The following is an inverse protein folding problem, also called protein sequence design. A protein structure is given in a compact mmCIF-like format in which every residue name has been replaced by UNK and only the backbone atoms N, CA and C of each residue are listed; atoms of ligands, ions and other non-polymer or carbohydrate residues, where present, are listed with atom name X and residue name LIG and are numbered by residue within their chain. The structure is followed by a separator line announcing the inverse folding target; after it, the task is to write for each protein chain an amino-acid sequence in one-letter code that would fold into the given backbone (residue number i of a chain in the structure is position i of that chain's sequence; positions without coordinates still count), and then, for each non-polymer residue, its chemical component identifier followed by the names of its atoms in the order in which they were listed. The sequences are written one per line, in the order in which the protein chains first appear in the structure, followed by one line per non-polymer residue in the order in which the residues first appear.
data_IF_850286230725
#
_entry.id   IF_850286230725
#
_cell.length_a   1.000
_cell.length_b   1.000
_cell.length_c   1.000
_cell.angle_alpha   90.00
_cell.angle_beta   90.00
_cell.angle_gamma   90.00
#
_symmetry.space_group_name_H-M   'P 1'
#
loop_
_entity.id
_entity.type
_entity.pdbx_description
1 polymer ?
#
# COMPACT_ATOMS: atom_id res chain seq x y z
N UNK A 1 8.05 43.52 -39.77
CA UNK A 1 9.12 43.31 -38.70
C UNK A 1 8.11 42.98 -37.52
N UNK A 2 7.06 41.74 -37.75
CA UNK A 2 6.49 41.75 -36.65
C UNK A 2 6.97 40.47 -35.88
N UNK A 3 7.58 40.37 -34.61
CA UNK A 3 8.12 39.56 -33.91
C UNK A 3 6.76 39.02 -33.16
N UNK A 4 6.61 37.47 -32.96
CA UNK A 4 5.48 36.89 -32.41
C UNK A 4 5.74 36.04 -31.63
N UNK A 5 6.08 36.37 -30.15
CA UNK A 5 6.28 35.87 -28.84
C UNK A 5 4.94 34.98 -28.73
N UNK A 6 5.43 33.81 -29.16
CA UNK A 6 4.35 32.49 -28.82
C UNK A 6 4.91 32.26 -26.62
N UNK A 7 4.23 32.65 -26.36
CA UNK A 7 3.83 32.52 -24.95
C UNK A 7 3.54 31.15 -24.32
N UNK A 8 4.61 30.37 -24.37
CA UNK A 8 4.36 29.17 -23.59
C UNK A 8 3.07 29.01 -22.22
N UNK A 9 2.19 29.07 -22.30
CA UNK A 9 1.13 28.58 -21.38
C UNK A 9 1.43 27.58 -20.78
N UNK A 10 2.17 27.42 -19.78
CA UNK A 10 2.47 26.69 -18.82
C UNK A 10 0.97 26.34 -17.96
N UNK A 11 0.42 25.49 -18.69
CA UNK A 11 -0.80 24.71 -17.21
C UNK A 11 -0.46 24.47 -16.85
N UNK A 12 -0.38 25.59 -15.41
CA UNK A 12 -0.34 25.31 -13.84
C UNK A 12 -1.87 24.30 -13.73
N UNK A 13 -1.49 22.99 -14.08
CA UNK A 13 -2.39 22.00 -13.37
C UNK A 13 -2.61 22.13 -11.94
N UNK A 14 -3.62 22.98 -11.56
CA UNK A 14 -3.85 22.44 -10.44
C UNK A 14 -3.69 21.25 -9.50
N UNK A 15 -2.73 21.51 -8.68
CA UNK A 15 -2.07 20.14 -7.72
C UNK A 15 -3.59 20.14 -6.58
N UNK A 16 -4.27 19.36 -7.09
CA UNK A 16 -4.92 18.67 -6.08
C UNK A 16 -4.48 17.18 -5.83
N UNK A 17 -4.21 17.75 -4.39
CA UNK A 17 -3.40 16.88 -3.66
C UNK A 17 -4.16 15.29 -3.84
N UNK A 18 -3.44 14.68 -3.98
CA UNK A 18 -4.19 12.82 -4.27
C UNK A 18 -4.70 13.02 -2.73
N UNK A 19 -5.85 11.90 -2.21
CA UNK A 19 -6.21 11.57 -0.73
C UNK A 19 -6.05 10.08 -0.63
N UNK A 20 -5.61 9.68 -0.16
CA UNK A 20 -5.66 8.29 0.22
C UNK A 20 -6.39 7.62 1.55
N UNK A 21 -7.32 6.41 1.35
CA UNK A 21 -7.86 6.05 2.56
C UNK A 21 -7.69 4.74 2.48
N UNK A 22 -8.20 4.21 3.76
CA UNK A 22 -8.05 2.67 3.84
C UNK A 22 -9.11 2.20 4.33
N UNK A 23 -9.60 1.54 4.08
CA UNK A 23 -10.69 0.87 4.52
C UNK A 23 -10.91 -0.66 5.04
N UNK A 24 -11.48 -0.52 6.37
CA UNK A 24 -11.41 -2.15 6.59
C UNK A 24 -13.07 -3.11 6.86
N UNK A 25 -12.88 -4.07 6.23
CA UNK A 25 -14.34 -4.28 6.45
C UNK A 25 -14.82 -4.63 7.66
N UNK A 26 -13.69 -5.41 9.06
CA UNK A 26 -13.69 -5.51 9.93
C UNK A 26 -13.21 -5.00 10.87
N UNK A 27 -13.74 -3.84 11.82
CA UNK A 27 -14.85 -3.41 11.87
C UNK A 27 -14.77 -2.55 10.74
N UNK A 28 -15.84 -2.55 10.21
CA UNK A 28 -16.11 -1.03 9.28
C UNK A 28 -15.94 0.30 9.68
N UNK A 29 -14.38 0.62 9.14
CA UNK A 29 -13.89 1.68 9.20
C UNK A 29 -13.13 1.98 7.96
N UNK A 30 -13.42 3.51 7.52
CA UNK A 30 -12.60 4.48 6.48
C UNK A 30 -12.15 5.53 7.55
N UNK A 31 -10.55 5.48 7.13
CA UNK A 31 -9.45 6.43 7.69
C UNK A 31 -8.96 7.10 6.46
N UNK A 32 -8.75 8.30 6.67
CA UNK A 32 -7.99 8.72 5.51
C UNK A 32 -6.41 8.75 6.64
N UNK A 33 -5.54 8.50 5.23
CA UNK A 33 -3.69 8.33 5.43
C UNK A 33 -3.50 10.32 5.27
N UNK A 34 -4.32 10.83 5.59
CA UNK A 34 -3.58 12.15 5.53
C UNK A 34 -2.17 12.67 5.78
N UNK A 35 -1.48 11.45 7.19
CA UNK A 35 -0.50 11.79 7.69
C UNK A 35 0.92 11.10 7.02
N UNK A 36 0.26 9.92 5.73
CA UNK A 36 1.35 9.66 5.01
C UNK A 36 1.93 10.54 3.75
N UNK A 37 3.07 10.52 3.83
CA UNK A 37 3.90 11.28 2.85
C UNK A 37 3.89 10.81 1.52
N UNK A 38 3.34 11.06 0.31
CA UNK A 38 3.50 10.53 -0.80
C UNK A 38 4.64 11.04 -1.23
N UNK A 39 5.59 9.88 -1.61
CA UNK A 39 6.98 10.39 -2.42
C UNK A 39 6.85 9.80 -3.41
N UNK A 40 6.16 8.66 -4.29
CA UNK A 40 5.67 8.49 -6.05
C UNK A 40 4.70 8.30 -5.95
N UNK A 41 4.00 8.78 -6.94
CA UNK A 41 2.70 8.18 -7.56
C UNK A 41 2.84 8.28 -9.02
N UNK A 42 1.84 7.01 -9.76
CA UNK A 42 1.78 6.97 -10.94
C UNK A 42 0.45 6.34 -11.54
N UNK A 43 0.25 5.65 -12.19
CA UNK A 43 -1.64 4.98 -12.53
C UNK A 43 -0.99 3.55 -12.00
N UNK A 44 0.26 3.01 -11.58
CA UNK A 44 -0.05 1.64 -11.40
C UNK A 44 0.53 1.37 -10.20
N UNK A 45 1.25 2.17 -9.46
CA UNK A 45 2.38 2.78 -8.28
C UNK A 45 1.74 3.82 -7.45
N UNK A 46 2.15 3.60 -5.92
CA UNK A 46 1.88 5.01 -5.18
C UNK A 46 2.93 4.56 -4.02
N UNK A 47 4.36 5.12 -3.59
CA UNK A 47 4.74 4.65 -2.30
C UNK A 47 4.42 5.94 -1.56
N UNK A 48 4.82 5.83 -0.12
CA UNK A 48 4.51 6.45 1.00
C UNK A 48 4.92 6.24 2.13
N UNK A 49 5.39 7.13 2.93
CA UNK A 49 6.21 7.25 4.03
C UNK A 49 5.09 7.41 5.34
N UNK A 50 5.10 7.08 6.10
CA UNK A 50 4.41 7.17 7.51
C UNK A 50 5.13 6.68 8.73
N UNK A 51 4.64 7.97 9.54
CA UNK A 51 5.09 7.58 11.49
C UNK A 51 3.86 7.52 11.67
N UNK A 52 4.11 6.70 13.22
CA UNK A 52 3.09 6.50 13.90
C UNK A 52 3.29 7.44 14.78
N UNK A 53 1.99 8.08 15.56
CA UNK A 53 1.45 9.05 16.64
C UNK A 53 2.13 8.45 17.98
N UNK A 54 1.60 7.55 17.84
CA UNK A 54 2.04 6.48 18.99
C UNK A 54 3.15 5.46 18.74
N UNK A 55 3.99 5.67 19.11
CA UNK A 55 4.94 4.24 18.85
C UNK A 55 5.03 3.30 19.60
N UNK A 56 4.79 1.87 19.05
CA UNK A 56 4.97 0.57 19.60
C UNK A 56 6.37 0.59 19.83
N UNK A 57 6.41 0.03 20.84
CA UNK A 57 7.84 -1.10 21.20
C UNK A 57 7.98 -1.87 19.76
N UNK A 58 7.23 -1.96 19.00
CA UNK A 58 7.81 -3.38 17.77
C UNK A 58 7.76 -2.78 16.46
N UNK A 59 7.73 -1.06 16.48
CA UNK A 59 7.70 -0.34 15.55
C UNK A 59 7.12 1.29 15.57
N UNK A 60 7.66 2.08 14.97
CA UNK A 60 7.30 3.49 14.92
C UNK A 60 7.17 4.33 13.36
N UNK A 61 7.48 3.72 12.50
CA UNK A 61 7.27 4.60 10.90
C UNK A 61 7.53 3.52 9.98
N UNK A 62 7.43 3.72 8.99
CA UNK A 62 7.98 2.70 7.32
C UNK A 62 7.53 3.91 6.40
N UNK A 63 8.07 2.34 5.42
CA UNK A 63 7.58 3.16 3.95
C UNK A 63 6.69 2.25 3.33
N UNK A 64 5.06 1.71 2.21
CA UNK A 64 4.66 1.22 1.81
C UNK A 64 4.67 1.69 0.67
N UNK A 65 4.67 0.28 -0.52
CA UNK A 65 4.71 0.01 -1.62
C UNK A 65 3.19 -0.53 -2.24
N UNK A 66 2.13 0.48 -2.87
CA UNK A 66 0.99 0.13 -2.95
C UNK A 66 0.95 -0.04 -4.36
N UNK A 67 1.08 -1.32 -4.86
CA UNK A 67 1.19 -2.15 -6.25
C UNK A 67 -0.67 -2.42 -6.96
N UNK A 68 -0.65 -0.90 -7.46
CA UNK A 68 -2.59 -0.89 -7.49
C UNK A 68 -3.29 -2.02 -8.59
N UNK A 69 -2.39 -2.09 -9.42
CA UNK A 69 -2.95 -3.49 -10.41
C UNK A 69 -2.36 -4.79 -10.00
N UNK A 70 -1.79 -5.17 -9.02
CA UNK A 70 -1.38 -6.20 -8.30
C UNK A 70 -2.27 -6.77 -7.33
N UNK A 71 -2.78 -5.67 -6.61
CA UNK A 71 -4.03 -5.69 -5.41
C UNK A 71 -3.37 -6.15 -4.33
N UNK A 72 -2.24 -5.75 -3.70
CA UNK A 72 -1.49 -5.73 -2.50
C UNK A 72 -0.57 -4.53 -2.56
N UNK A 73 -0.29 -4.08 -0.99
CA UNK A 73 0.97 -3.44 -0.73
C UNK A 73 1.75 -3.94 0.63
N UNK A 74 3.11 -3.53 0.24
CA UNK A 74 4.25 -4.30 0.57
C UNK A 74 4.85 -2.83 1.56
N UNK A 75 4.73 -3.12 2.68
CA UNK A 75 5.22 -2.03 3.59
C UNK A 75 6.63 -3.05 4.35
N UNK A 76 7.73 -2.06 4.85
CA UNK A 76 8.87 -1.78 5.86
C UNK A 76 8.42 -1.18 6.75
N UNK A 77 8.34 -2.04 8.03
CA UNK A 77 8.00 -1.63 9.26
C UNK A 77 9.38 -1.56 10.11
N UNK A 78 9.85 0.27 10.52
CA UNK A 78 10.61 0.16 11.11
C UNK A 78 10.55 0.55 12.74
N UNK A 79 11.85 0.02 13.61
CA UNK A 79 11.92 0.44 15.08
C UNK A 79 12.14 2.05 15.52
N UNK A 80 12.26 2.44 16.53
CA UNK A 80 12.23 3.66 16.64
C UNK A 80 13.93 4.08 16.12
N UNK A 81 15.09 3.27 16.89
CA UNK A 81 16.25 2.87 16.46
C UNK A 81 16.31 2.96 14.67
N UNK A 82 15.25 3.09 13.93
CA UNK A 82 15.66 2.65 12.52
C UNK A 82 15.73 1.42 11.97
N UNK A 83 15.98 0.20 12.85
CA UNK A 83 16.02 -1.12 12.59
C UNK A 83 15.20 -1.76 11.84
N UNK A 84 14.92 -2.93 10.28
CA UNK A 84 13.67 -3.24 10.34
C UNK A 84 13.23 -4.33 11.46
N UNK A 85 11.94 -3.93 11.58
CA UNK A 85 11.06 -4.58 12.04
C UNK A 85 11.18 -6.03 11.98
N UNK A 86 9.90 -5.84 9.89
CA UNK A 86 9.46 -6.81 9.27
C UNK A 86 9.03 -6.10 8.41
N UNK A 87 8.60 -7.03 7.44
CA UNK A 87 7.90 -6.74 6.12
C UNK A 87 6.16 -7.31 6.27
N UNK A 88 5.50 -6.50 6.15
CA UNK A 88 4.12 -6.46 6.17
C UNK A 88 3.82 -6.52 4.64
N UNK A 89 3.06 -7.32 4.11
CA UNK A 89 2.25 -7.44 3.07
C UNK A 89 0.39 -7.22 3.28
N UNK A 90 -0.38 -6.37 2.88
CA UNK A 90 -1.63 -5.86 2.89
C UNK A 90 -2.17 -6.49 1.58
N UNK A 91 -3.03 -7.33 1.75
CA UNK A 91 -3.88 -7.75 0.57
C UNK A 91 -4.93 -7.02 0.09
N UNK A 92 -5.25 -6.19 -0.79
CA UNK A 92 -5.98 -4.90 -1.30
C UNK A 92 -6.56 -4.97 -2.22
N UNK A 93 -8.12 -4.07 -2.68
CA UNK A 93 -8.97 -3.68 -3.45
C UNK A 93 -8.43 -2.15 -3.31
N UNK A 94 -8.52 -1.85 -4.50
CA UNK A 94 -8.13 -0.47 -4.93
C UNK A 94 -9.08 0.05 -5.47
N UNK A 95 -9.66 1.52 -5.00
CA UNK A 95 -10.77 2.50 -5.79
C UNK A 95 -10.51 3.62 -6.13
N UNK A 96 -10.37 4.02 -6.95
CA UNK A 96 -10.24 5.01 -7.73
C UNK A 96 -10.94 6.38 -8.15
N UNK A 97 -11.33 7.24 -7.83
CA UNK A 97 -12.03 8.27 -8.10
C UNK A 97 -11.13 9.60 -8.50
N UNK A 98 -11.72 9.51 -9.56
CA UNK A 98 -10.55 10.70 -10.71
C UNK A 98 -11.39 12.07 -10.71
N UNK A 99 -12.81 11.89 -10.16
CA UNK A 99 -13.19 13.02 -10.23
C UNK A 99 -12.71 14.29 -8.78
N UNK A 100 -12.21 13.38 -7.35
CA UNK A 100 -11.76 14.19 -6.17
C UNK A 100 -10.15 13.10 -6.25
N UNK A 101 -9.46 12.74 -7.05
CA UNK A 101 -8.40 12.47 -7.23
C UNK A 101 -7.91 11.37 -5.76
N UNK A 102 -9.03 10.70 -5.42
CA UNK A 102 -8.89 9.53 -4.26
C UNK A 102 -8.55 8.60 -4.31
N UNK A 103 -8.39 7.89 -3.88
CA UNK A 103 -7.46 6.18 -3.16
C UNK A 103 -8.28 5.84 -2.58
N UNK A 104 -9.23 4.49 -2.11
CA UNK A 104 -9.86 3.88 -1.29
C UNK A 104 -9.40 2.48 -1.05
N UNK A 105 -7.99 2.28 -0.68
CA UNK A 105 -7.28 0.54 -0.48
C UNK A 105 -8.24 -0.27 0.48
N UNK A 106 -8.73 -1.28 0.23
CA UNK A 106 -10.04 -1.80 0.94
C UNK A 106 -9.16 -3.06 1.16
N UNK A 107 -8.82 -3.35 2.61
CA UNK A 107 -8.23 -4.82 3.55
C UNK A 107 -8.95 -5.87 3.35
N UNK A 108 -8.42 -6.88 2.59
CA UNK A 108 -9.58 -8.27 2.17
C UNK A 108 -8.92 -9.38 3.07
N UNK A 109 -8.68 -8.72 4.80
CA UNK A 109 -8.43 -9.61 5.50
C UNK A 109 -7.30 -10.90 5.72
N UNK A 110 -6.77 -10.61 4.44
CA UNK A 110 -5.40 -11.67 4.86
C UNK A 110 -4.45 -10.93 4.32
N UNK A 111 -2.99 -11.31 5.42
CA UNK A 111 -1.54 -10.62 5.57
C UNK A 111 -0.83 -11.64 5.21
N UNK A 112 0.74 -11.22 4.99
CA UNK A 112 1.68 -11.46 5.02
C UNK A 112 2.82 -11.06 5.71
N UNK A 113 3.40 -12.09 6.39
CA UNK A 113 4.90 -11.17 7.43
C UNK A 113 6.09 -12.01 6.78
N UNK A 114 6.62 -10.72 6.61
CA UNK A 114 8.20 -11.74 6.33
C UNK A 114 9.21 -10.67 7.54
N UNK A 115 9.77 -11.61 8.21
CA UNK A 115 10.40 -12.20 9.47
C UNK A 115 12.09 -11.34 8.56
N UNK A 116 12.45 -10.63 9.42
CA UNK A 116 14.35 -10.62 8.97
C UNK A 116 15.00 -11.67 9.04
N UNK A 117 14.76 -13.18 9.40
CA UNK A 117 14.58 -14.56 9.71
C UNK A 117 14.78 -14.87 8.16
N UNK A 118 13.91 -14.54 7.19
CA UNK A 118 13.60 -14.60 6.20
C UNK A 118 12.19 -15.97 6.48
N UNK A 119 11.47 -16.00 7.35
CA UNK A 119 10.37 -16.63 7.92
C UNK A 119 9.24 -16.07 6.96
N UNK A 120 8.37 -16.59 6.74
CA UNK A 120 7.19 -15.94 5.82
C UNK A 120 5.81 -16.53 6.69
N UNK A 121 5.23 -15.92 7.05
CA UNK A 121 3.88 -16.08 8.08
C UNK A 121 2.68 -15.71 6.93
N UNK A 122 1.73 -16.26 6.76
CA UNK A 122 0.51 -16.08 6.26
C UNK A 122 -0.39 -15.23 7.81
N UNK A 123 -1.07 -14.33 7.98
CA UNK A 123 -1.97 -13.89 8.93
C UNK A 123 -3.16 -13.63 8.90
N UNK A 124 -4.58 -13.84 9.89
CA UNK A 124 -6.20 -13.19 9.99
C UNK A 124 -6.54 -14.03 8.37
N UNK A 125 -6.42 -15.32 8.76
CA UNK A 125 -7.14 -16.03 7.82
C UNK A 125 -8.44 -16.89 7.97
N UNK A 126 -8.46 -17.00 9.73
CA UNK A 126 -9.33 -17.18 10.82
C UNK A 126 -10.65 -15.72 10.04
N UNK A 127 -10.13 -14.77 10.69
CA UNK A 127 -10.91 -13.97 10.53
C UNK A 127 -11.35 -13.55 8.98
N UNK A 128 -10.59 -13.89 7.30
CA UNK A 128 -11.04 -14.05 6.14
C UNK A 128 -12.47 -15.14 6.25
N UNK A 129 -11.85 -16.02 6.82
CA UNK A 129 -12.99 -17.36 7.04
C UNK A 129 -14.28 -16.98 7.73
N UNK A 130 -13.87 -15.98 8.76
CA UNK A 130 -15.03 -15.53 9.59
C UNK A 130 -15.98 -15.12 9.23
N UNK A 131 -15.23 -14.02 8.55
CA UNK A 131 -15.92 -12.64 7.36
C UNK A 131 -16.96 -13.39 6.81
N UNK A 132 -15.73 -14.54 5.53
CA UNK A 132 -17.17 -15.51 4.65
C UNK A 132 -18.39 -16.39 5.18
N UNK A 133 -18.02 -16.66 6.34
CA UNK A 133 -18.76 -17.27 6.99
C UNK A 133 -20.17 -16.66 7.55
N UNK A 134 -19.62 -15.68 8.10
CA UNK A 134 -20.79 -14.48 8.54
C UNK A 134 -21.41 -13.56 7.19
N UNK A 135 -21.18 -14.17 6.19
CA UNK A 135 -21.51 -12.73 4.80
C UNK A 135 -21.58 -11.35 4.95
N UNK A 136 -20.58 -11.08 5.76
CA UNK A 136 -19.63 -9.84 5.51
C UNK A 136 -19.00 -9.54 4.58
N UNK A 137 -18.41 -10.15 3.47
CA UNK A 137 -17.32 -10.15 2.76
C UNK A 137 -18.57 -11.27 1.74
N UNK A 138 -18.99 -10.53 0.05
CA UNK A 138 -18.84 -11.62 -0.82
C UNK A 138 -18.01 -12.64 -1.34
N UNK A 139 -18.74 -13.75 -2.17
CA UNK A 139 -17.94 -14.92 -2.13
C UNK A 139 -16.79 -14.67 -3.12
N UNK A 140 -17.38 -13.55 -4.25
CA UNK A 140 -15.88 -12.92 -5.18
C UNK A 140 -15.29 -12.38 -4.47
N UNK A 141 -15.27 -11.21 -3.19
CA UNK A 141 -14.64 -10.80 -2.76
C UNK A 141 -13.38 -11.66 -2.44
N UNK A 142 -14.01 -13.18 -1.73
CA UNK A 142 -13.37 -13.81 -0.72
C UNK A 142 -12.09 -14.37 -2.05
N UNK A 143 -13.03 -15.37 -3.01
CA UNK A 143 -12.00 -15.37 -4.56
C UNK A 143 -11.45 -14.64 -4.82
N UNK A 144 -11.37 -13.45 -4.66
CA UNK A 144 -10.50 -12.61 -4.95
C UNK A 144 -9.21 -12.15 -4.13
N UNK A 145 -9.80 -12.69 -2.79
CA UNK A 145 -8.23 -12.14 -1.64
C UNK A 145 -7.58 -13.38 -1.71
N UNK A 146 -7.81 -14.54 -1.78
CA UNK A 146 -7.40 -15.75 -2.27
C UNK A 146 -6.42 -16.03 -3.35
N UNK A 147 -7.27 -15.58 -4.67
CA UNK A 147 -6.16 -15.43 -5.72
C UNK A 147 -4.94 -14.16 -5.58
N UNK A 148 -5.63 -13.13 -5.05
CA UNK A 148 -4.23 -11.99 -5.13
C UNK A 148 -2.54 -12.74 -3.91
N UNK A 149 -3.69 -13.41 -2.61
CA UNK A 149 -2.76 -13.88 -1.89
C UNK A 149 -1.85 -14.77 -2.22
N UNK A 150 -2.53 -15.76 -3.24
CA UNK A 150 -1.67 -16.82 -4.06
C UNK A 150 -0.74 -16.20 -4.92
N UNK A 151 -0.87 -15.16 -6.03
CA UNK A 151 -0.20 -14.09 -6.62
C UNK A 151 1.27 -13.72 -5.59
N UNK A 152 0.76 -13.20 -4.45
CA UNK A 152 1.98 -12.48 -3.67
C UNK A 152 2.85 -13.35 -3.27
N UNK A 153 2.12 -14.89 -2.94
CA UNK A 153 3.26 -16.04 -1.71
C UNK A 153 3.72 -16.63 -3.08
N UNK A 154 3.73 -16.86 -4.65
CA UNK A 154 3.75 -17.08 -5.96
C UNK A 154 5.58 -16.58 -6.20
N UNK A 155 5.27 -15.02 -5.22
CA UNK A 155 6.69 -13.96 -5.92
C UNK A 155 7.69 -14.18 -4.85
N UNK A 156 6.93 -14.38 -3.69
CA UNK A 156 7.78 -13.99 -2.20
C UNK A 156 8.91 -16.06 -2.76
N UNK A 157 7.85 -17.36 -3.18
CA UNK A 157 8.68 -18.29 -3.02
C UNK A 157 9.64 -18.24 -4.37
N UNK A 158 9.23 -17.58 -5.82
CA UNK A 158 10.48 -17.77 -6.86
C UNK A 158 11.44 -16.61 -6.45
N UNK A 159 11.72 -16.03 -5.86
CA UNK A 159 12.09 -14.55 -5.28
C UNK A 159 11.71 -13.24 -6.52
N UNK A 160 11.41 -13.15 -6.95
CA UNK A 160 10.92 -11.99 -7.44
C UNK A 160 10.34 -10.84 -6.60
N UNK A 161 9.46 -11.13 -5.68
CA UNK A 161 9.86 -10.48 -4.08
C UNK A 161 10.72 -9.12 -4.12
N UNK A 162 12.11 -9.82 -4.10
CA UNK A 162 12.93 -8.81 -4.43
C UNK A 162 13.16 -7.66 -5.35
N UNK A 163 12.30 -7.99 -6.43
CA UNK A 163 12.10 -6.28 -6.84
C UNK A 163 11.39 -5.10 -6.49
N UNK A 164 10.26 -5.71 -5.36
CA UNK A 164 9.62 -4.46 -4.77
C UNK A 164 10.30 -4.26 -3.87
N UNK A 165 11.03 -4.52 -3.30
CA UNK A 165 11.85 -4.55 -1.80
C UNK A 165 13.07 -3.70 -2.60
N UNK A 166 13.76 -4.07 -3.49
CA UNK A 166 14.87 -3.01 -4.12
C UNK A 166 13.96 -1.81 -4.85
N UNK A 167 13.03 -1.70 -5.32
CA UNK A 167 12.10 -0.44 -5.68
C UNK A 167 11.85 0.24 -4.21
N UNK A 168 11.51 -0.47 -3.08
CA UNK A 168 11.20 0.66 -1.48
C UNK A 168 12.78 1.02 -1.62
N UNK A 169 13.54 0.30 -1.56
CA UNK A 169 15.40 0.57 -1.12
C UNK A 169 15.66 1.98 -1.91
N UNK A 170 15.09 2.22 -3.40
CA UNK A 170 15.46 3.10 -4.39
C UNK A 170 14.63 4.39 -3.66
N UNK A 171 13.75 4.76 -3.56
CA UNK A 171 13.06 5.67 -2.65
C UNK A 171 13.29 6.00 -1.80
N UNK A 172 13.29 5.24 -0.68
CA UNK A 172 14.52 5.00 0.59
C UNK A 172 15.39 6.05 0.81
N UNK A 173 16.32 5.71 -0.05
CA UNK A 173 17.76 6.12 -0.10
C UNK A 173 17.25 7.75 -0.71
N UNK A 174 16.42 8.17 -1.87
CA UNK A 174 16.37 9.78 -2.25
C UNK A 174 15.31 10.13 -1.27
N UNK A 175 15.40 10.14 -0.28
CA UNK A 175 14.18 10.54 1.23
C UNK A 175 15.75 11.52 2.25
N UNK A 176 17.14 11.12 2.02
CA UNK A 176 18.09 11.63 2.84
C UNK A 176 18.77 13.03 2.24
#
# INVERSE_FOLDING_TARGET
MTSSLVGSEMCIRDRRMTTLFRKRLIPDECVSLKDDIIIHQDDSHIITSWKTFHPKAEFSHGISYYLINDGFKVSKFYKEDNSLAYIYCDIIDTAYDAGTDTYVFTDLLADVIIENSGFVRVVDLDELADAASAKLISDAMLVNALHKLDKLLKTIYDGTFNEYINTINEYEAGIH
#
